data_IF_745246355256
#
_entry.id   IF_745246355256
#
_cell.length_a   1.000
_cell.length_b   1.000
_cell.length_c   1.000
_cell.angle_alpha   90.00
_cell.angle_beta   90.00
_cell.angle_gamma   90.00
#
_symmetry.space_group_name_H-M   'P 1'
#
loop_
_entity.id
_entity.type
_entity.pdbx_description
1 polymer ?
#
# COMPACT_ATOMS: atom_id res chain seq x y z
N UNK A 1 24.60 -39.93 0.12
CA UNK A 1 24.51 -40.92 -0.85
C UNK A 1 22.34 -40.40 -1.09
N UNK A 2 22.49 -40.29 -1.68
CA UNK A 2 20.82 -39.78 -2.53
C UNK A 2 20.59 -38.88 -3.36
N UNK A 3 20.08 -39.13 -4.74
CA UNK A 3 20.31 -38.29 -5.45
C UNK A 3 19.02 -37.74 -6.05
N UNK A 4 19.15 -36.05 -7.00
CA UNK A 4 18.43 -36.06 -7.87
C UNK A 4 16.83 -35.79 -7.53
N UNK A 5 16.23 -34.53 -7.28
CA UNK A 5 14.79 -34.04 -8.08
C UNK A 5 15.34 -33.12 -9.02
N UNK A 6 15.34 -33.73 -10.52
CA UNK A 6 14.93 -32.96 -11.62
C UNK A 6 13.38 -32.24 -11.59
N UNK A 7 13.10 -30.98 -11.48
CA UNK A 7 11.50 -31.09 -11.61
C UNK A 7 11.36 -29.60 -12.56
N UNK A 8 10.62 -30.21 -13.51
CA UNK A 8 10.31 -29.53 -15.18
C UNK A 8 9.43 -28.33 -14.90
N UNK A 9 9.31 -26.88 -14.98
CA UNK A 9 8.83 -25.91 -14.75
C UNK A 9 7.93 -26.11 -16.87
N UNK A 10 7.07 -26.25 -16.56
CA UNK A 10 5.93 -25.60 -17.71
C UNK A 10 5.72 -24.10 -17.81
N UNK A 11 6.16 -23.40 -19.33
CA UNK A 11 5.51 -22.08 -19.82
C UNK A 11 4.80 -21.72 -19.13
N UNK A 12 4.96 -20.55 -18.59
CA UNK A 12 3.50 -19.49 -18.21
C UNK A 12 3.65 -18.18 -19.50
N UNK A 13 3.04 -18.66 -20.64
CA UNK A 13 2.81 -17.51 -21.86
C UNK A 13 2.70 -16.13 -21.15
N UNK A 14 3.78 -15.47 -20.76
CA UNK A 14 3.06 -13.90 -20.48
C UNK A 14 2.34 -13.12 -21.56
N UNK A 15 1.06 -12.43 -21.05
CA UNK A 15 0.66 -11.78 -21.80
C UNK A 15 1.12 -10.22 -21.62
N UNK A 16 0.96 -9.59 -22.62
CA UNK A 16 1.93 -8.32 -23.07
C UNK A 16 0.66 -7.16 -21.53
N UNK A 17 1.54 -6.95 -20.95
CA UNK A 17 0.97 -5.70 -20.06
C UNK A 17 0.95 -4.52 -20.43
N UNK A 18 -0.02 -3.93 -21.18
CA UNK A 18 0.12 -2.35 -21.63
C UNK A 18 -0.53 -1.61 -20.36
N UNK A 19 0.48 -0.82 -19.85
CA UNK A 19 0.25 -0.25 -18.54
C UNK A 19 1.87 0.71 -18.49
N UNK A 20 2.42 1.50 -19.47
CA UNK A 20 3.22 2.01 -18.65
C UNK A 20 3.24 3.31 -17.81
N UNK A 21 3.64 3.33 -17.10
CA UNK A 21 4.32 4.69 -16.24
C UNK A 21 5.28 3.76 -15.23
N UNK A 22 6.07 4.87 -15.87
CA UNK A 22 7.71 4.79 -15.10
C UNK A 22 7.75 5.39 -13.81
N UNK A 23 7.47 4.47 -13.06
CA UNK A 23 7.97 5.35 -11.35
C UNK A 23 9.14 5.38 -11.46
N UNK A 24 9.23 6.63 -11.14
CA UNK A 24 10.56 7.30 -10.78
C UNK A 24 10.52 6.68 -9.48
N UNK A 25 11.92 6.12 -8.80
CA UNK A 25 11.88 5.41 -7.34
C UNK A 25 11.85 7.15 -6.40
N UNK A 26 12.13 7.85 -6.93
CA UNK A 26 12.56 8.88 -6.13
C UNK A 26 11.79 10.16 -5.51
N UNK A 27 10.24 9.61 -6.65
CA UNK A 27 8.97 10.27 -6.43
C UNK A 27 7.88 10.41 -5.20
N UNK A 28 8.75 10.83 -3.99
CA UNK A 28 7.68 10.92 -2.74
C UNK A 28 6.53 10.77 -3.05
N UNK A 29 5.55 9.71 -2.63
CA UNK A 29 3.87 9.90 -2.65
C UNK A 29 3.92 10.45 -0.97
N UNK A 30 3.41 11.69 -0.96
CA UNK A 30 2.89 11.74 0.90
C UNK A 30 1.60 11.73 0.53
N UNK A 31 0.81 10.65 1.42
CA UNK A 31 -0.36 10.29 2.12
C UNK A 31 -0.75 11.50 2.84
N UNK A 32 -0.47 12.86 2.96
CA UNK A 32 -0.88 13.88 3.65
C UNK A 32 -2.27 13.75 3.85
N UNK A 33 -2.76 13.51 4.89
CA UNK A 33 -4.01 13.78 5.44
C UNK A 33 -3.97 15.14 5.91
N UNK A 34 -4.97 16.13 4.69
CA UNK A 34 -4.50 17.00 5.07
C UNK A 34 -5.79 17.44 6.12
N UNK A 35 -5.19 18.40 7.27
CA UNK A 35 -5.58 18.80 8.03
C UNK A 35 -6.36 20.09 8.04
N UNK A 36 -5.51 20.89 6.55
CA UNK A 36 -6.54 22.07 6.72
C UNK A 36 -7.97 21.49 5.94
N UNK A 37 -8.90 22.20 6.68
CA UNK A 37 -10.39 22.50 6.06
C UNK A 37 -10.44 22.56 4.66
N UNK A 38 -11.67 21.83 4.35
CA UNK A 38 -11.11 22.24 2.90
C UNK A 38 -11.77 23.37 2.59
N UNK A 39 -11.00 24.29 1.82
CA UNK A 39 -11.24 25.31 0.85
C UNK A 39 -12.45 24.85 0.32
N UNK A 40 -13.59 25.42 0.35
CA UNK A 40 -14.97 24.84 -0.69
C UNK A 40 -14.60 25.04 -1.99
N UNK A 41 -14.01 23.68 -2.71
CA UNK A 41 -14.26 23.32 -3.68
C UNK A 41 -15.04 22.10 -3.53
N UNK A 42 -15.92 21.74 -3.97
CA UNK A 42 -17.25 21.07 -4.08
C UNK A 42 -16.54 19.15 -4.58
N UNK A 43 -15.19 19.23 -4.44
CA UNK A 43 -14.98 17.53 -4.26
C UNK A 43 -14.99 17.15 -3.26
N UNK A 44 -16.07 15.65 -3.04
CA UNK A 44 -15.63 15.13 -1.46
C UNK A 44 -14.54 14.45 -1.65
N UNK A 45 -14.09 14.58 -0.81
CA UNK A 45 -12.93 13.99 0.01
C UNK A 45 -12.97 12.50 0.34
N UNK A 46 -12.88 11.76 0.42
CA UNK A 46 -12.92 10.45 1.03
C UNK A 46 -12.60 9.99 2.29
N UNK A 47 -13.33 9.38 3.32
CA UNK A 47 -13.36 9.34 4.20
C UNK A 47 -11.81 9.46 4.89
N UNK A 48 -11.51 10.10 6.21
CA UNK A 48 -10.49 10.78 6.95
C UNK A 48 -9.69 11.32 6.18
N UNK A 49 -10.03 12.19 5.31
CA UNK A 49 -8.64 12.99 4.13
C UNK A 49 -8.72 12.05 2.78
N UNK A 50 -8.68 10.61 2.52
CA UNK A 50 -8.12 9.73 1.87
C UNK A 50 -9.27 9.58 0.43
N UNK A 51 -8.97 9.67 -0.79
CA UNK A 51 -9.59 9.74 -2.08
C UNK A 51 -9.82 8.52 -2.58
N UNK A 52 -8.87 7.53 -1.69
CA UNK A 52 -9.28 6.20 -1.76
C UNK A 52 -10.64 5.63 -1.12
N UNK A 53 -11.23 6.19 0.13
CA UNK A 53 -11.77 6.00 0.89
C UNK A 53 -13.41 6.95 0.49
N UNK A 54 -13.75 6.81 -0.92
CA UNK A 54 -14.71 7.43 -0.86
C UNK A 54 -15.89 6.49 -1.34
N UNK A 55 -15.35 4.94 -1.19
CA UNK A 55 -16.55 3.89 -1.12
C UNK A 55 -15.82 2.19 -0.20
N UNK A 56 -16.03 1.58 0.26
CA UNK A 56 -16.16 0.66 1.21
C UNK A 56 -14.76 -0.26 0.54
N UNK A 57 -15.15 -0.68 -0.84
CA UNK A 57 -13.87 -0.75 -1.68
C UNK A 57 -12.90 -0.09 -1.84
N UNK A 58 -12.53 0.74 -1.50
CA UNK A 58 -11.68 2.04 -1.15
C UNK A 58 -10.54 1.53 -0.49
N UNK A 59 -11.10 0.77 0.76
CA UNK A 59 -9.55 -0.07 1.66
C UNK A 59 -8.65 -1.00 0.48
N UNK A 60 -9.54 -1.71 -0.48
CA UNK A 60 -8.23 -2.66 -0.90
C UNK A 60 -7.81 -2.18 -1.73
N UNK A 61 -7.82 -1.18 -2.45
CA UNK A 61 -7.16 -0.49 -3.81
C UNK A 61 -5.72 0.31 -2.65
N UNK A 62 -6.53 1.13 -1.37
CA UNK A 62 -5.97 1.65 -0.40
C UNK A 62 -4.26 0.72 0.38
N UNK A 63 -4.88 -0.63 0.41
CA UNK A 63 -3.68 -1.41 0.93
C UNK A 63 -2.94 -2.45 -0.04
N UNK A 64 -3.67 -2.13 -1.18
CA UNK A 64 -3.11 -2.79 -2.59
C UNK A 64 -1.86 -2.01 -3.07
N UNK A 65 -1.97 -0.33 -3.19
CA UNK A 65 -1.02 0.29 -3.30
C UNK A 65 -0.15 1.03 -2.21
N UNK A 66 -0.26 0.40 -1.07
CA UNK A 66 0.73 0.48 -0.02
C UNK A 66 1.69 -0.43 0.06
N UNK A 67 0.78 -1.82 -0.53
CA UNK A 67 1.79 -3.04 -0.41
C UNK A 67 2.59 -2.96 -1.80
N UNK A 68 2.32 -2.06 -2.70
CA UNK A 68 3.11 -1.94 -4.20
C UNK A 68 4.14 -0.75 -3.87
N UNK A 69 4.15 0.16 -2.89
CA UNK A 69 4.91 1.46 -3.07
C UNK A 69 6.32 1.08 -1.88
N UNK A 70 5.62 0.18 -0.72
CA UNK A 70 6.80 -0.22 0.15
C UNK A 70 7.39 -1.73 -0.34
N UNK A 71 6.65 -2.05 -1.30
CA UNK A 71 7.66 -3.26 -2.11
C UNK A 71 8.74 -2.63 -2.89
N UNK A 72 8.36 -1.48 -3.49
CA UNK A 72 8.86 -1.01 -4.97
C UNK A 72 10.40 -0.16 -3.43
N UNK A 73 10.13 0.48 -2.28
CA UNK A 73 11.11 1.17 -1.37
C UNK A 73 11.70 -0.08 -1.09
N UNK A 74 11.45 -0.54 -0.37
CA UNK A 74 12.21 -1.96 0.05
C UNK A 74 13.38 -2.62 -0.68
N UNK A 75 12.64 -3.17 -1.82
CA UNK A 75 13.74 -3.21 -3.33
C UNK A 75 14.72 -2.04 -3.46
N UNK A 76 14.20 -1.05 -3.66
CA UNK A 76 15.31 0.34 -3.57
C UNK A 76 16.28 -0.20 -3.09
N UNK A 77 15.95 0.20 -1.55
CA UNK A 77 17.16 0.24 -0.59
C UNK A 77 17.87 -0.49 -0.58
N UNK A 78 17.26 -1.87 -0.13
CA UNK A 78 18.04 -3.38 -0.38
C UNK A 78 19.09 -3.22 -1.09
N UNK A 79 19.39 -2.86 -2.31
CA UNK A 79 20.39 -2.15 -3.38
C UNK A 79 21.21 -1.40 -3.16
N UNK A 80 21.02 -0.25 -1.89
CA UNK A 80 21.67 0.63 -1.33
C UNK A 80 23.12 0.67 -0.70
N UNK A 81 24.20 1.35 -0.83
CA UNK A 81 25.30 0.95 -0.02
C UNK A 81 24.84 2.41 1.73
N UNK A 82 24.93 2.12 2.41
CA UNK A 82 24.68 3.81 3.78
C UNK A 82 24.49 4.65 3.23
N UNK A 83 23.40 5.08 2.86
CA UNK A 83 22.87 6.48 2.38
C UNK A 83 21.24 7.28 3.34
N UNK A 84 21.63 8.18 3.04
CA UNK A 84 20.38 9.11 4.19
C UNK A 84 18.98 8.86 2.87
N UNK A 85 19.42 8.16 1.92
CA UNK A 85 17.92 7.68 0.86
C UNK A 85 17.51 6.82 1.62
N UNK A 86 17.75 6.29 2.80
CA UNK A 86 17.54 4.66 3.32
C UNK A 86 16.74 5.48 4.45
N UNK A 87 16.70 6.40 5.07
CA UNK A 87 16.03 6.90 5.87
C UNK A 87 14.59 7.52 5.47
N UNK A 88 14.86 8.33 4.26
CA UNK A 88 14.44 8.67 3.86
C UNK A 88 12.73 7.38 3.16
N UNK A 89 13.54 6.49 2.17
CA UNK A 89 12.55 5.41 2.07
C UNK A 89 11.81 5.12 3.33
N UNK A 90 12.58 4.46 4.60
CA UNK A 90 11.69 4.22 6.06
C UNK A 90 10.82 4.91 6.37
N UNK A 91 11.16 6.15 6.11
CA UNK A 91 10.03 7.05 6.29
C UNK A 91 9.15 6.96 5.66
N UNK A 92 9.22 6.97 4.09
CA UNK A 92 7.96 6.44 3.26
C UNK A 92 7.56 5.24 3.56
N UNK A 93 8.31 4.32 3.78
CA UNK A 93 7.05 2.58 4.03
C UNK A 93 6.36 3.48 5.49
N UNK A 94 6.79 3.78 6.48
CA UNK A 94 6.14 3.76 7.66
C UNK A 94 4.84 4.99 7.51
N UNK A 95 4.52 6.24 7.57
CA UNK A 95 4.40 6.86 6.33
C UNK A 95 3.05 6.44 5.51
N UNK A 96 3.42 5.39 4.64
CA UNK A 96 2.37 4.81 3.83
C UNK A 96 1.45 3.42 4.45
N UNK A 97 2.39 2.31 4.95
CA UNK A 97 1.61 1.48 6.03
C UNK A 97 0.52 2.04 7.03
N UNK A 98 0.92 3.08 7.87
CA UNK A 98 0.37 3.56 8.87
C UNK A 98 -1.11 4.23 8.53
N UNK A 99 -0.86 4.89 7.47
CA UNK A 99 -1.94 5.39 6.41
C UNK A 99 -2.85 4.65 6.04
N UNK A 100 -2.91 3.47 6.17
CA UNK A 100 -4.23 1.90 5.73
C UNK A 100 -3.96 1.62 7.39
N UNK A 101 -3.42 1.98 8.24
CA UNK A 101 -3.93 0.96 9.15
C UNK A 101 -4.38 1.99 10.38
N UNK A 102 -4.37 3.20 10.73
CA UNK A 102 -5.25 4.33 11.02
C UNK A 102 -6.30 4.38 10.21
N UNK A 103 -6.14 4.16 9.16
CA UNK A 103 -7.71 4.26 8.62
C UNK A 103 -8.48 3.49 9.13
N UNK A 104 -7.84 2.08 8.65
CA UNK A 104 -8.95 0.86 8.71
C UNK A 104 -9.13 0.91 10.53
N UNK A 105 -8.32 0.74 11.57
CA UNK A 105 -8.49 1.17 12.71
C UNK A 105 -9.72 1.58 13.22
N UNK A 106 -9.87 3.26 12.93
CA UNK A 106 -10.83 4.02 12.85
C UNK A 106 -11.88 3.33 12.45
N UNK A 107 -11.76 3.38 11.14
CA UNK A 107 -12.94 2.45 10.54
C UNK A 107 -13.84 1.71 11.44
N UNK A 108 -13.23 0.19 11.91
CA UNK A 108 -14.33 -0.14 12.09
C UNK A 108 -14.40 -0.51 13.53
N UNK A 109 -13.87 1.16 14.23
CA UNK A 109 -14.44 1.69 15.80
C UNK A 109 -15.45 2.41 15.48
N UNK A 110 -15.24 2.80 14.32
CA UNK A 110 -16.59 3.70 14.57
C UNK A 110 -17.67 3.92 13.09
N UNK A 111 -17.29 3.50 11.99
CA UNK A 111 -18.26 4.12 10.97
C UNK A 111 -19.53 2.98 11.13
N UNK A 112 -20.74 3.35 10.74
CA UNK A 112 -22.21 3.13 11.16
C UNK A 112 -22.64 1.94 9.97
N UNK A 113 -21.83 2.12 9.28
CA UNK A 113 -22.16 0.92 7.71
C UNK A 113 -21.00 -0.34 7.77
N UNK A 114 -21.54 -1.54 8.28
CA UNK A 114 -20.78 -2.80 8.01
C UNK A 114 -20.23 -2.94 6.50
N UNK A 115 -20.26 -2.69 5.82
CA UNK A 115 -19.40 -3.00 4.44
C UNK A 115 -18.23 -1.91 4.61
N UNK A 116 -18.39 -0.97 5.40
CA UNK A 116 -16.90 -0.10 5.16
C UNK A 116 -15.82 -0.38 6.42
N UNK A 117 -16.93 -1.98 7.35
CA UNK A 117 -16.00 -1.62 8.50
C UNK A 117 -15.27 -3.35 7.75
N UNK A 118 -16.42 -3.89 7.22
CA UNK A 118 -15.70 -5.64 6.57
C UNK A 118 -14.42 -5.20 5.64
N UNK A 119 -14.68 -3.99 4.98
CA UNK A 119 -13.61 -3.56 4.23
C UNK A 119 -12.42 -3.44 4.66
N UNK A 120 -12.71 -2.11 6.12
CA UNK A 120 -11.28 -1.73 6.60
C UNK A 120 -10.95 -2.97 7.21
N UNK A 121 -11.51 -4.19 7.59
CA UNK A 121 -11.23 -4.95 8.70
C UNK A 121 -10.29 -6.20 7.18
N UNK A 122 -10.64 -6.15 6.47
CA UNK A 122 -9.85 -6.98 5.03
C UNK A 122 -8.71 -6.26 4.82
N UNK A 123 -8.63 -5.05 4.49
CA UNK A 123 -7.50 -4.06 4.33
C UNK A 123 -6.21 -4.07 5.64
N UNK A 124 -6.91 -4.02 6.66
CA UNK A 124 -6.03 -4.45 7.78
C UNK A 124 -5.42 -6.04 8.11
N UNK A 125 -5.97 -7.04 7.93
CA UNK A 125 -5.26 -8.26 8.06
C UNK A 125 -4.63 -8.17 6.71
N UNK A 126 -4.65 -7.32 5.60
CA UNK A 126 -3.66 -7.51 4.63
C UNK A 126 -2.61 -6.92 4.91
N UNK A 127 -2.44 -5.67 5.28
CA UNK A 127 -1.03 -4.72 5.71
C UNK A 127 -0.83 -5.74 6.56
N UNK A 128 -1.12 -6.16 7.82
CA UNK A 128 -0.80 -7.08 8.45
C UNK A 128 -0.09 -8.29 8.20
N UNK A 129 -0.38 -9.13 7.64
CA UNK A 129 0.03 -10.21 7.06
C UNK A 129 1.57 -9.39 6.01
N UNK A 130 1.13 -8.18 5.41
CA UNK A 130 2.69 -7.74 4.78
C UNK A 130 3.72 -7.74 5.47
N UNK A 131 3.57 -7.09 6.72
CA UNK A 131 4.38 -6.33 7.61
C UNK A 131 4.75 -8.06 8.46
N UNK A 132 4.32 -8.49 8.37
CA UNK A 132 5.07 -9.70 9.15
C UNK A 132 5.88 -10.58 8.08
N UNK A 133 5.45 -10.84 7.07
CA UNK A 133 6.34 -11.57 5.80
C UNK A 133 7.09 -11.48 5.02
N UNK A 134 7.18 -9.73 4.70
CA UNK A 134 7.81 -9.02 3.62
C UNK A 134 9.00 -8.33 4.02
N UNK A 135 8.58 -7.47 5.02
CA UNK A 135 9.46 -6.33 6.02
C UNK A 135 10.28 -7.07 6.82
#
# INVERSE_FOLDING_TARGET
>A
MWHLIRRIAPNLRRKPFIGSSNSDPTRTQHYHTSVVAPRQSGASTGLYGFDHLKSPNGFQRFVDEAIERSTELVSYISAMPESSEIIRAMDEISDTVCSVVDSAELCRNTHPDREFVEEANKASMRINEYLHVSI
#
